data_IF_377591281802
#
_entry.id   IF_377591281802
#
_cell.length_a   1.000
_cell.length_b   1.000
_cell.length_c   1.000
_cell.angle_alpha   90.00
_cell.angle_beta   90.00
_cell.angle_gamma   90.00
#
_symmetry.space_group_name_H-M   'P 1'
#
loop_
_entity.id
_entity.type
_entity.pdbx_description
1 polymer ?
#
# COMPACT_ATOMS: atom_id res chain seq x y z
N UNK A 1 20.10 -43.58 -35.35
CA UNK A 1 21.01 -43.32 -34.66
C UNK A 1 20.45 -42.00 -34.53
N UNK A 2 20.74 -41.08 -35.61
CA UNK A 2 20.54 -39.39 -35.43
C UNK A 2 18.90 -39.32 -35.09
N UNK A 3 18.17 -39.45 -35.32
CA UNK A 3 16.73 -39.10 -34.82
C UNK A 3 16.56 -39.21 -33.81
N UNK A 4 17.07 -40.57 -32.96
CA UNK A 4 17.02 -40.48 -31.13
C UNK A 4 17.67 -39.52 -30.53
N UNK A 5 18.91 -38.79 -30.73
CA UNK A 5 19.54 -38.14 -30.29
C UNK A 5 18.90 -36.47 -30.91
N UNK A 6 18.51 -36.12 -32.13
CA UNK A 6 17.98 -35.51 -32.27
C UNK A 6 16.66 -34.55 -31.28
N UNK A 7 15.89 -35.87 -31.22
CA UNK A 7 14.45 -35.80 -29.78
C UNK A 7 15.01 -35.25 -28.22
N UNK A 8 16.47 -36.21 -28.07
CA UNK A 8 16.84 -35.99 -27.01
C UNK A 8 17.57 -34.31 -26.54
N UNK A 9 17.86 -33.54 -27.78
CA UNK A 9 18.18 -32.61 -27.86
C UNK A 9 16.98 -31.59 -27.81
N UNK A 10 16.00 -31.83 -28.46
CA UNK A 10 14.75 -31.09 -28.01
C UNK A 10 14.04 -31.37 -26.60
N UNK A 11 14.04 -32.71 -26.37
CA UNK A 11 13.45 -32.61 -24.68
C UNK A 11 14.41 -31.65 -23.84
N UNK A 12 15.68 -31.30 -23.96
CA UNK A 12 16.70 -30.82 -23.28
C UNK A 12 16.45 -29.36 -23.09
N UNK A 13 16.54 -28.86 -24.99
CA UNK A 13 16.07 -27.47 -24.40
C UNK A 13 14.65 -26.83 -24.21
N UNK A 14 13.25 -27.78 -24.46
CA UNK A 14 12.16 -27.72 -23.95
C UNK A 14 12.01 -27.36 -22.29
N UNK A 15 12.96 -28.66 -21.38
CA UNK A 15 13.77 -28.71 -20.26
C UNK A 15 14.32 -26.90 -19.57
N UNK A 16 15.16 -26.65 -20.54
CA UNK A 16 15.63 -25.44 -20.36
C UNK A 16 14.96 -24.21 -20.05
N UNK A 17 14.14 -24.17 -20.81
CA UNK A 17 12.55 -23.15 -21.51
C UNK A 17 12.09 -23.35 -20.41
N UNK A 18 11.49 -24.05 -19.65
CA UNK A 18 10.50 -24.19 -18.63
C UNK A 18 11.52 -23.94 -17.34
N UNK A 19 12.57 -24.29 -16.94
CA UNK A 19 13.32 -23.96 -15.91
C UNK A 19 13.30 -22.34 -15.54
N UNK A 20 13.81 -21.69 -17.22
CA UNK A 20 13.81 -20.12 -17.24
C UNK A 20 12.65 -19.44 -17.01
N UNK A 21 11.43 -19.73 -17.27
CA UNK A 21 10.04 -19.27 -17.27
C UNK A 21 9.49 -19.15 -15.63
N UNK A 22 10.39 -20.18 -14.80
CA UNK A 22 9.54 -20.13 -13.23
C UNK A 22 11.12 -19.35 -12.35
N UNK A 23 11.82 -18.01 -12.76
CA UNK A 23 12.00 -17.18 -12.21
C UNK A 23 11.66 -15.96 -11.72
N UNK A 24 10.50 -16.21 -11.68
CA UNK A 24 9.57 -14.54 -10.66
C UNK A 24 10.76 -13.76 -9.96
N UNK A 25 10.97 -12.59 -10.49
CA UNK A 25 11.83 -11.67 -9.58
C UNK A 25 10.88 -11.39 -8.24
N UNK A 26 11.60 -11.82 -7.25
CA UNK A 26 11.52 -11.09 -5.70
C UNK A 26 10.84 -9.85 -5.93
N UNK A 27 9.90 -9.61 -5.83
CA UNK A 27 9.35 -8.22 -5.54
C UNK A 27 9.87 -7.46 -3.86
N UNK A 28 11.13 -6.88 -3.86
CA UNK A 28 12.04 -6.52 -3.37
C UNK A 28 11.24 -5.21 -2.12
N UNK A 29 10.56 -5.32 -1.95
CA UNK A 29 9.85 -4.28 -0.70
C UNK A 29 10.88 -3.09 -0.23
N UNK A 30 11.41 -1.96 -0.68
CA UNK A 30 11.86 -0.81 -0.16
C UNK A 30 11.48 -0.27 1.15
N UNK A 31 11.64 -0.71 2.01
CA UNK A 31 11.50 0.04 3.33
C UNK A 31 12.49 1.59 3.42
N UNK A 32 11.70 2.63 3.57
CA UNK A 32 12.14 3.95 3.67
C UNK A 32 12.44 4.38 4.85
N UNK A 33 13.62 4.65 5.82
CA UNK A 33 14.05 5.87 7.04
C UNK A 33 14.54 6.77 6.63
N UNK A 34 13.53 8.00 7.73
CA UNK A 34 13.97 9.37 7.53
C UNK A 34 13.26 9.72 9.36
N UNK A 35 15.06 11.01 9.02
CA UNK A 35 14.44 11.47 10.34
C UNK A 35 13.87 12.90 10.31
N UNK A 36 13.00 12.93 11.02
CA UNK A 36 11.82 14.32 11.13
C UNK A 36 12.91 15.39 12.05
N UNK A 37 13.63 15.02 12.98
CA UNK A 37 13.92 15.52 14.21
C UNK A 37 15.01 14.74 14.84
N UNK A 38 16.24 15.42 15.55
CA UNK A 38 16.82 14.77 16.64
C UNK A 38 15.91 14.13 17.41
N UNK A 39 16.21 12.19 17.34
CA UNK A 39 15.53 11.21 18.24
C UNK A 39 13.80 10.70 17.62
N UNK A 40 13.34 11.30 16.90
CA UNK A 40 12.66 11.17 16.10
C UNK A 40 12.73 9.83 14.77
N UNK A 41 11.94 9.08 15.29
CA UNK A 41 12.16 8.05 13.60
C UNK A 41 11.19 7.53 12.98
N UNK A 42 10.96 7.59 11.86
CA UNK A 42 9.75 7.66 11.41
C UNK A 42 10.21 6.56 10.13
N UNK A 43 9.40 5.50 9.99
CA UNK A 43 9.71 4.13 9.42
C UNK A 43 8.56 4.21 8.13
N UNK A 44 8.35 4.45 6.58
CA UNK A 44 7.52 4.76 5.75
C UNK A 44 7.47 4.02 4.86
N UNK A 45 6.34 3.23 4.41
CA UNK A 45 5.88 2.69 2.86
C UNK A 45 5.31 4.08 1.87
N UNK A 46 5.71 4.29 0.64
CA UNK A 46 5.29 5.39 0.05
C UNK A 46 4.88 4.93 -1.54
N UNK A 47 4.27 4.75 -1.56
CA UNK A 47 4.37 4.39 -3.49
C UNK A 47 2.77 5.70 -4.08
N UNK A 48 2.95 5.34 -5.55
CA UNK A 48 1.90 6.66 -6.53
C UNK A 48 1.39 4.97 -6.97
N UNK A 49 -0.07 5.55 -7.24
CA UNK A 49 -1.04 4.75 -7.28
C UNK A 49 -1.93 5.62 -8.20
N UNK A 50 -2.71 5.02 -9.12
CA UNK A 50 -3.12 5.66 -10.59
C UNK A 50 -4.61 5.38 -10.03
N UNK A 51 -5.53 5.98 -10.07
CA UNK A 51 -7.17 5.54 -9.88
C UNK A 51 -7.16 5.07 -11.05
N UNK A 52 -8.69 5.10 -11.65
CA UNK A 52 -9.41 4.61 -12.73
C UNK A 52 -9.57 6.00 -13.71
N UNK A 53 -9.29 6.64 -13.28
CA UNK A 53 -9.41 8.18 -14.34
C UNK A 53 -7.60 8.58 -14.34
N UNK A 54 -6.52 7.59 -14.14
CA UNK A 54 -5.49 8.06 -14.03
C UNK A 54 -5.06 8.91 -13.38
N UNK A 55 -5.80 9.48 -12.67
CA UNK A 55 -5.02 10.27 -11.81
C UNK A 55 -3.90 10.02 -10.45
N UNK A 56 -2.95 10.66 -10.56
CA UNK A 56 -1.49 9.77 -9.67
C UNK A 56 -2.28 10.29 -8.15
N UNK A 57 -2.14 9.55 -6.96
CA UNK A 57 -2.30 9.24 -5.68
C UNK A 57 -1.31 8.96 -5.13
N UNK A 58 -0.79 9.55 -4.04
CA UNK A 58 0.10 9.31 -3.11
C UNK A 58 -0.27 8.44 -1.89
N UNK A 59 0.48 7.76 -1.97
CA UNK A 59 -0.19 6.39 -0.17
C UNK A 59 0.77 6.12 -0.14
N UNK A 60 1.12 7.17 1.38
CA UNK A 60 1.98 6.71 2.49
C UNK A 60 1.64 6.04 4.07
N UNK A 61 2.12 5.25 3.80
CA UNK A 61 1.82 4.18 5.59
C UNK A 61 3.29 4.60 6.29
N UNK A 62 2.89 5.47 7.41
CA UNK A 62 4.22 5.71 8.69
C UNK A 62 3.64 5.30 10.28
N UNK A 63 4.92 4.80 10.57
CA UNK A 63 4.62 4.90 11.96
C UNK A 63 5.52 6.43 12.76
N UNK A 64 4.75 6.65 13.98
CA UNK A 64 4.96 7.57 14.45
C UNK A 64 5.61 7.07 16.14
N UNK A 65 6.81 7.18 16.03
CA UNK A 65 7.16 7.24 17.19
C UNK A 65 7.57 8.21 17.78
N UNK A 66 6.88 8.41 19.29
CA UNK A 66 6.94 9.34 20.26
C UNK A 66 7.35 9.06 21.81
N UNK A 67 8.08 8.91 22.67
CA UNK A 67 8.81 8.95 24.07
C UNK A 67 7.83 8.70 24.51
N UNK A 68 7.10 7.59 25.08
CA UNK A 68 6.21 7.48 26.60
C UNK A 68 4.86 7.58 25.79
N UNK A 69 3.77 7.46 23.84
CA UNK A 69 2.85 6.64 23.29
C UNK A 69 3.13 6.09 23.00
N UNK A 70 1.51 5.58 22.81
CA UNK A 70 1.84 3.81 22.20
C UNK A 70 2.09 4.54 20.72
N UNK A 71 2.79 3.55 20.21
CA UNK A 71 2.81 4.00 18.40
C UNK A 71 2.13 3.87 17.78
N UNK A 72 1.89 5.06 16.82
CA UNK A 72 0.63 4.92 16.21
C UNK A 72 1.42 4.86 14.52
N UNK A 73 0.06 3.60 13.82
CA UNK A 73 0.74 3.74 12.44
C UNK A 73 -0.80 4.34 11.93
N UNK A 74 -0.38 5.81 10.60
CA UNK A 74 -0.91 6.44 9.78
C UNK A 74 -0.59 6.26 8.44
N UNK A 75 -2.07 6.25 8.07
CA UNK A 75 -2.14 5.87 6.49
C UNK A 75 -2.30 7.63 5.93
N UNK A 76 -1.50 8.50 5.11
CA UNK A 76 -1.70 9.74 4.68
C UNK A 76 -1.98 9.19 3.21
N UNK A 77 -2.94 9.57 2.16
CA UNK A 77 -3.65 9.79 0.87
C UNK A 77 -3.61 11.46 0.27
N UNK A 78 -2.64 11.80 -0.32
CA UNK A 78 -2.41 12.75 -0.97
C UNK A 78 -3.32 12.56 -2.67
N UNK A 79 -3.97 13.19 -2.77
CA UNK A 79 -4.44 13.60 -4.33
C UNK A 79 -3.63 14.95 -4.90
N UNK A 80 -4.10 14.92 -6.06
CA UNK A 80 -3.96 16.46 -6.71
C UNK A 80 -4.52 17.54 -6.63
N UNK A 81 -3.93 18.56 -5.94
CA UNK A 81 -3.98 20.01 -5.22
C UNK A 81 -5.47 20.34 -6.32
N UNK A 82 -6.34 21.30 -5.61
CA UNK A 82 -7.19 21.39 -6.31
C UNK A 82 -8.48 20.60 -7.20
N UNK A 83 -7.48 19.53 -7.85
CA UNK A 83 -9.09 18.81 -7.98
C UNK A 83 -9.53 17.70 -7.20
N UNK A 84 -8.94 17.55 -5.96
CA UNK A 84 -9.45 16.44 -5.03
C UNK A 84 -9.27 17.20 -3.77
N UNK A 85 -10.23 17.73 -2.89
CA UNK A 85 -10.82 17.71 -1.72
C UNK A 85 -11.31 16.32 -0.80
N UNK A 86 -10.44 15.90 0.51
CA UNK A 86 -11.09 15.58 1.25
C UNK A 86 -12.42 16.38 2.33
N UNK A 87 -13.30 15.04 2.49
CA UNK A 87 -14.54 15.80 3.74
C UNK A 87 -13.92 15.74 4.84
N UNK A 88 -13.45 16.83 5.42
CA UNK A 88 -13.64 16.19 7.02
C UNK A 88 -14.40 16.53 7.97
N UNK A 89 -14.83 15.96 9.17
CA UNK A 89 -13.98 14.84 9.30
C UNK A 89 -14.95 13.88 8.40
N UNK A 90 -14.24 12.96 7.85
CA UNK A 90 -14.63 11.63 7.55
C UNK A 90 -13.87 10.46 7.82
N UNK A 91 -14.36 9.30 8.10
CA UNK A 91 -13.33 8.06 8.03
C UNK A 91 -13.16 7.58 6.56
N UNK A 92 -11.63 6.49 6.74
CA UNK A 92 -11.95 5.73 5.24
C UNK A 92 -12.70 4.51 5.20
N UNK A 93 -12.93 4.06 4.29
CA UNK A 93 -13.57 2.91 4.19
C UNK A 93 -12.73 2.03 3.71
N UNK A 94 -12.44 1.34 3.97
CA UNK A 94 -11.51 -0.05 3.43
C UNK A 94 -12.35 -1.06 2.91
N UNK A 95 -12.44 -1.61 1.86
CA UNK A 95 -12.89 -3.32 1.45
C UNK A 95 -11.72 -4.04 0.90
N UNK A 96 -11.49 -5.14 1.57
CA UNK A 96 -10.76 -6.44 0.95
C UNK A 96 -11.46 -6.97 -0.23
N UNK A 97 -10.42 -7.61 -0.49
CA UNK A 97 -10.99 -8.84 -2.11
C UNK A 97 -11.46 -9.60 -0.92
N UNK A 98 -11.38 -9.71 -0.21
CA UNK A 98 -12.13 -11.14 0.45
C UNK A 98 -13.34 -10.26 1.00
N UNK A 99 -14.10 -9.28 0.50
CA UNK A 99 -15.44 -8.33 1.01
C UNK A 99 -15.49 -8.05 2.58
N UNK A 100 -14.22 -7.88 3.37
CA UNK A 100 -14.13 -7.71 4.39
C UNK A 100 -14.31 -5.92 4.34
N UNK A 101 -15.21 -5.44 5.01
CA UNK A 101 -15.69 -3.89 5.34
C UNK A 101 -14.53 -3.43 6.33
N UNK A 102 -13.76 -2.65 6.59
CA UNK A 102 -12.64 -1.79 7.66
C UNK A 102 -13.34 -0.14 7.61
N UNK A 103 -13.11 0.40 8.64
CA UNK A 103 -12.69 1.56 8.77
C UNK A 103 -11.61 1.85 9.20
N UNK A 104 -10.79 3.33 8.97
CA UNK A 104 -10.41 3.99 9.47
C UNK A 104 -10.51 5.40 9.94
N UNK A 105 -10.30 5.70 11.18
CA UNK A 105 -10.60 7.15 11.42
C UNK A 105 -9.90 8.02 11.01
N UNK A 106 -10.52 9.88 10.86
CA UNK A 106 -9.78 11.36 10.39
C UNK A 106 -8.77 11.59 11.53
N UNK A 107 -7.67 11.23 11.24
CA UNK A 107 -6.58 12.08 11.95
C UNK A 107 -6.57 13.44 11.36
N UNK A 108 -6.82 14.25 10.92
CA UNK A 108 -7.31 15.68 10.19
C UNK A 108 -9.07 16.05 10.54
N UNK A 109 -9.10 15.26 11.52
CA UNK A 109 -10.67 15.87 11.76
C UNK A 109 -11.12 17.28 12.01
N UNK A 110 -10.49 17.88 12.74
CA UNK A 110 -9.97 18.91 13.15
C UNK A 110 -9.33 19.89 12.06
N UNK A 111 -8.20 19.84 11.65
CA UNK A 111 -7.83 20.80 10.95
C UNK A 111 -6.32 19.61 10.06
N UNK A 112 -6.83 19.76 8.57
CA UNK A 112 -5.63 18.86 7.35
C UNK A 112 -4.93 20.15 7.52
N UNK A 113 -3.38 19.68 6.57
CA UNK A 113 -2.49 20.70 6.79
C UNK A 113 -3.12 21.26 4.98
N UNK A 114 -3.89 20.05 3.90
CA UNK A 114 -4.18 20.72 3.30
C UNK A 114 -5.51 20.26 2.62
N UNK A 115 -6.18 20.69 1.87
CA UNK A 115 -7.35 20.30 1.16
C UNK A 115 -7.63 18.35 0.73
N UNK A 116 -6.41 18.52 -0.20
CA UNK A 116 -6.14 17.29 -1.43
C UNK A 116 -4.89 16.38 0.10
N UNK A 117 -5.22 16.45 1.13
CA UNK A 117 -4.67 15.82 1.97
C UNK A 117 -5.58 15.15 2.87
N UNK A 118 -5.50 13.98 3.45
CA UNK A 118 -6.42 12.75 4.44
C UNK A 118 -5.75 11.64 4.92
N UNK A 119 -5.71 12.00 6.47
CA UNK A 119 -4.67 11.23 6.55
C UNK A 119 -5.62 10.19 8.08
N UNK A 120 -5.43 8.89 8.21
CA UNK A 120 -6.11 7.96 8.56
C UNK A 120 -5.25 6.86 9.86
N UNK A 121 -5.82 6.59 10.89
CA UNK A 121 -5.71 5.77 11.74
C UNK A 121 -5.49 4.34 11.38
N UNK A 122 -4.09 4.09 11.03
CA UNK A 122 -4.05 2.14 10.17
C UNK A 122 -3.88 1.37 11.34
N UNK A 123 -3.94 2.37 12.58
CA UNK A 123 -3.46 1.36 13.73
C UNK A 123 -3.82 -0.24 14.12
N UNK A 124 -5.60 0.21 14.53
CA UNK A 124 -6.33 -0.92 14.31
C UNK A 124 -7.31 -1.45 12.82
N UNK A 125 -6.61 -1.18 11.98
CA UNK A 125 -6.63 -1.26 10.53
C UNK A 125 -5.80 -3.05 10.19
N UNK A 126 -4.24 -2.58 10.29
CA UNK A 126 -3.84 -3.49 9.79
C UNK A 126 -3.60 -4.61 10.47
N UNK A 127 -3.72 -5.07 11.77
CA UNK A 127 -3.76 -6.14 12.38
C UNK A 127 -5.35 -6.85 12.09
N UNK A 128 -6.16 -6.50 11.17
CA UNK A 128 -7.09 -6.59 10.89
C UNK A 128 -7.46 -7.27 9.55
N UNK A 129 -6.22 -7.00 8.73
CA UNK A 129 -6.16 -7.79 7.31
C UNK A 129 -5.02 -9.12 7.70
N UNK A 130 -5.93 -9.90 7.72
CA UNK A 130 -5.38 -11.34 8.12
C UNK A 130 -4.82 -11.78 7.34
N UNK A 131 -4.93 -11.67 5.62
CA UNK A 131 -4.42 -11.93 4.42
C UNK A 131 -3.22 -10.94 3.85
N UNK A 132 -2.41 -11.12 2.76
CA UNK A 132 -1.94 -10.17 2.24
C UNK A 132 -2.53 -9.77 0.42
N UNK A 133 -4.07 -9.56 0.71
CA UNK A 133 -4.63 -9.31 -0.38
C UNK A 133 -4.42 -7.67 -0.74
N UNK A 134 -5.32 -7.48 -2.00
CA UNK A 134 -5.34 -5.93 -2.59
C UNK A 134 -6.82 -5.64 -1.48
N UNK A 135 -6.17 -3.88 -1.55
CA UNK A 135 -7.50 -3.50 -0.61
C UNK A 135 -8.09 -1.96 -1.80
N UNK A 136 -8.92 -2.19 -1.73
CA UNK A 136 -10.23 -1.18 -2.23
C UNK A 136 -10.26 -0.02 -1.23
N UNK A 137 -10.40 1.21 -1.40
CA UNK A 137 -10.13 2.62 -0.69
C UNK A 137 -10.84 3.66 -1.13
N UNK A 138 -12.27 3.69 -0.56
CA UNK A 138 -13.35 4.76 -0.90
C UNK A 138 -12.92 5.69 -0.25
N UNK A 139 -12.26 6.54 -0.96
CA UNK A 139 -11.90 8.10 -0.47
C UNK A 139 -12.66 8.77 -0.26
N UNK A 140 -13.10 9.50 0.90
CA UNK A 140 -14.24 10.44 1.57
C UNK A 140 -13.80 11.97 0.67
N UNK A 141 -14.16 12.04 -0.59
CA UNK A 141 -13.88 13.27 -1.18
C UNK A 141 -15.27 14.12 -1.07
N UNK A 142 -15.28 15.33 -1.19
CA UNK A 142 -16.28 16.53 -1.63
C UNK A 142 -16.42 16.57 -2.95
N UNK A 143 -17.79 15.94 -3.14
CA UNK A 143 -18.24 16.00 -4.54
C UNK A 143 -19.20 15.14 -4.87
N UNK A 144 -19.81 14.58 -5.91
CA UNK A 144 -20.78 13.49 -5.65
C UNK A 144 -20.18 11.76 -6.12
N UNK A 145 -19.28 12.48 -6.91
CA UNK A 145 -18.26 11.16 -7.21
C UNK A 145 -17.53 10.36 -6.29
N UNK A 146 -17.88 8.91 -5.77
CA UNK A 146 -16.89 8.13 -5.00
C UNK A 146 -15.54 7.91 -5.97
N UNK A 147 -14.54 8.17 -5.38
CA UNK A 147 -13.44 7.43 -5.93
C UNK A 147 -12.66 6.57 -5.07
N UNK A 148 -12.43 5.04 -5.88
CA UNK A 148 -11.78 3.98 -5.65
C UNK A 148 -10.12 3.89 -5.82
N UNK A 149 -9.52 3.78 -4.75
CA UNK A 149 -8.30 3.60 -4.76
C UNK A 149 -7.90 2.16 -4.68
N UNK A 150 -6.76 1.60 -5.87
CA UNK A 150 -6.82 0.14 -5.49
C UNK A 150 -5.87 -0.10 -4.97
N UNK A 151 -4.97 -0.23 -4.03
CA UNK A 151 -4.13 -0.79 -3.16
C UNK A 151 -3.56 -2.13 -3.86
N UNK A 152 -2.35 -2.42 -4.26
CA UNK A 152 -2.20 -3.82 -5.04
C UNK A 152 -1.70 -4.35 -3.67
N UNK A 153 -1.23 -5.79 -3.86
CA UNK A 153 -1.01 -6.78 -2.57
C UNK A 153 0.35 -6.79 -2.55
N UNK A 154 1.29 -6.51 -3.35
CA UNK A 154 2.50 -5.63 -3.06
C UNK A 154 3.04 -4.54 -2.13
N UNK A 155 1.92 -3.74 -2.11
CA UNK A 155 1.95 -2.40 -1.32
C UNK A 155 1.53 -2.65 0.50
N UNK A 156 0.12 -3.68 0.45
CA UNK A 156 0.11 -4.33 1.39
C UNK A 156 0.93 -4.79 2.39
N UNK A 157 1.44 -6.25 1.39
CA UNK A 157 2.74 -7.02 1.92
C UNK A 157 4.07 -5.75 2.88
N UNK A 158 4.22 -4.69 2.12
CA UNK A 158 5.43 -3.25 2.81
C UNK A 158 4.10 -3.14 4.06
N UNK A 159 3.47 -2.87 4.02
CA UNK A 159 2.40 -2.22 5.27
C UNK A 159 2.86 -3.69 5.99
N UNK A 160 2.28 -4.75 6.08
CA UNK A 160 2.91 -5.25 6.72
C UNK A 160 4.60 -5.76 7.67
N UNK A 161 5.46 -5.80 6.62
CA UNK A 161 6.98 -5.69 6.98
C UNK A 161 7.14 -4.23 7.62
N UNK A 162 6.41 -3.29 7.54
CA UNK A 162 6.66 -2.27 8.43
C UNK A 162 6.30 -1.96 9.75
N UNK A 163 5.51 -2.93 10.37
CA UNK A 163 5.35 -3.27 11.15
C UNK A 163 5.91 -4.25 12.15
N UNK A 164 6.50 -5.30 11.35
CA UNK A 164 7.12 -6.71 11.68
C UNK A 164 8.61 -6.09 11.92
N UNK A 165 9.03 -5.31 11.13
CA UNK A 165 10.26 -5.10 11.19
C UNK A 165 11.19 -4.17 11.92
N UNK A 166 10.28 -3.01 12.79
CA UNK A 166 10.57 -1.49 13.34
C UNK A 166 9.82 -1.62 14.75
N UNK A 167 9.08 -3.46 15.45
CA UNK A 167 9.36 -3.60 16.58
C UNK A 167 10.66 -3.94 17.24
#
# INVERSE_FOLDING_TARGET
>A
MLAKFLKRCFTIIILILIAIGFTTPESTAMLRQHHDAPGVLRYHSQVAIKDKQEYNWQVLLFKKIKPGVKQELDLRIVGFPGIFEFSHPHSLEIITKSGKLLSASDVFATSSPALNVGEYSFTDVLPKLTEIESLKLNLPLLGEEKKILEVPKSVVSEWQLLVTEVD
#
